data_IF_748245633780
#
_entry.id   IF_748245633780
#
_cell.length_a   1.000
_cell.length_b   1.000
_cell.length_c   1.000
_cell.angle_alpha   90.00
_cell.angle_beta   90.00
_cell.angle_gamma   90.00
#
_symmetry.space_group_name_H-M   'P 1'
#
loop_
_entity.id
_entity.type
_entity.pdbx_description
1 polymer ?
#
# COMPACT_ATOMS: atom_id res chain seq x y z
N UNK A 1 8.53 -1.82 2.41
CA UNK A 1 8.39 -2.50 0.72
C UNK A 1 7.44 -2.97 0.86
N UNK A 2 6.17 -2.01 -0.13
CA UNK A 2 4.95 -3.00 -0.30
C UNK A 2 4.83 -3.36 -2.18
N UNK A 3 4.12 -4.52 -2.62
CA UNK A 3 3.94 -5.22 -3.48
C UNK A 3 2.57 -4.60 -3.97
N UNK A 4 2.52 -4.17 -5.34
CA UNK A 4 1.60 -4.15 -5.60
C UNK A 4 1.30 -4.67 -7.25
N UNK A 5 0.02 -5.87 -7.44
CA UNK A 5 -0.42 -6.28 -9.04
C UNK A 5 -1.45 -6.31 -8.90
N UNK A 6 -1.72 -5.82 -10.75
CA UNK A 6 -3.17 -5.53 -11.18
C UNK A 6 -4.05 -6.63 -10.78
N UNK A 7 -3.26 -7.94 -10.95
CA UNK A 7 -4.22 -9.30 -10.72
C UNK A 7 -3.47 -9.84 -9.50
N UNK A 8 -3.80 -9.88 -8.55
CA UNK A 8 -2.34 -10.57 -7.35
C UNK A 8 -3.03 -12.00 -7.39
N UNK A 9 -4.03 -12.96 -7.76
CA UNK A 9 -4.22 -14.00 -8.01
C UNK A 9 -3.58 -15.34 -9.55
N UNK A 10 -3.19 -14.56 -10.36
CA UNK A 10 -2.14 -14.87 -11.16
C UNK A 10 -0.66 -14.31 -11.14
N UNK A 11 -0.13 -13.81 -10.58
CA UNK A 11 0.81 -13.24 -10.09
C UNK A 11 2.10 -14.27 -10.16
N UNK A 12 3.61 -14.19 -10.83
CA UNK A 12 3.93 -15.41 -10.96
C UNK A 12 5.01 -15.69 -9.10
N UNK A 13 4.75 -14.72 -8.43
CA UNK A 13 5.17 -14.67 -7.21
C UNK A 13 4.73 -13.48 -6.36
N UNK A 14 4.29 -14.04 -5.18
CA UNK A 14 3.72 -12.74 -4.38
C UNK A 14 2.36 -12.30 -4.03
N UNK A 15 1.72 -13.18 -4.92
CA UNK A 15 0.30 -12.66 -5.23
C UNK A 15 -0.59 -12.43 -4.23
N UNK A 16 -0.53 -13.32 -3.12
CA UNK A 16 -1.28 -13.62 -2.67
C UNK A 16 -1.02 -11.94 -1.29
N UNK A 17 -0.03 -11.89 -1.29
CA UNK A 17 0.74 -10.72 -0.33
C UNK A 17 0.85 -9.35 -1.03
N UNK A 18 0.28 -9.33 -2.39
CA UNK A 18 0.00 -8.17 -3.11
C UNK A 18 -0.95 -7.68 -3.22
N UNK A 19 -1.01 -6.27 -3.34
CA UNK A 19 -1.96 -5.13 -3.03
C UNK A 19 -2.33 -4.94 -4.63
N UNK A 20 -4.05 -4.68 -4.75
CA UNK A 20 -4.23 -4.30 -5.94
C UNK A 20 -4.07 -2.65 -5.91
N UNK A 21 -3.97 -2.10 -6.85
CA UNK A 21 -4.04 -0.49 -7.05
C UNK A 21 -4.87 0.28 -6.40
N UNK A 22 -5.86 -0.14 -6.11
CA UNK A 22 -6.91 0.50 -5.37
C UNK A 22 -6.96 0.58 -3.99
N UNK A 23 -6.28 -0.87 -3.74
CA UNK A 23 -5.79 -1.02 -1.85
C UNK A 23 -4.85 0.04 -1.66
N UNK A 24 -3.82 -0.22 -2.65
CA UNK A 24 -2.43 0.87 -2.54
C UNK A 24 -2.87 1.96 -2.35
N UNK A 25 -3.63 2.80 -2.81
CA UNK A 25 -3.93 4.30 -2.88
C UNK A 25 -4.72 4.64 -1.33
N UNK A 26 -5.41 3.20 -0.74
CA UNK A 26 -5.92 3.44 0.08
C UNK A 26 -5.05 3.41 1.22
N UNK A 27 -4.46 2.51 0.70
CA UNK A 27 -2.87 2.37 2.18
C UNK A 27 -2.24 3.86 2.50
N UNK A 28 -1.48 4.46 1.03
CA UNK A 28 -1.15 5.35 1.05
C UNK A 28 -1.38 6.78 1.24
N UNK A 29 -2.74 6.86 1.31
CA UNK A 29 -3.80 7.74 1.85
C UNK A 29 -3.35 7.44 3.43
N UNK A 30 -4.00 6.73 3.82
CA UNK A 30 -3.53 6.51 5.31
C UNK A 30 -2.43 6.58 6.03
N UNK A 31 -1.15 5.87 5.13
CA UNK A 31 0.39 6.24 5.93
C UNK A 31 0.79 8.10 5.76
N UNK A 32 -0.12 8.76 5.01
CA UNK A 32 0.18 10.18 4.68
C UNK A 32 -0.41 11.11 5.59
N UNK A 33 -1.44 10.90 6.28
CA UNK A 33 -1.92 11.20 7.37
C UNK A 33 -1.28 10.68 8.70
N UNK A 34 -1.00 9.63 8.83
CA UNK A 34 -0.07 8.98 10.17
C UNK A 34 1.71 9.49 10.24
N UNK A 35 1.95 10.39 8.96
CA UNK A 35 3.13 11.19 8.79
C UNK A 35 3.01 12.45 9.02
N UNK A 36 1.82 13.13 8.41
CA UNK A 36 1.81 14.08 8.63
C UNK A 36 1.64 14.33 10.41
N UNK A 37 0.74 13.37 10.99
CA UNK A 37 0.75 13.84 12.28
C UNK A 37 2.18 13.70 12.98
N UNK A 38 2.81 12.65 12.67
CA UNK A 38 4.18 12.25 13.40
C UNK A 38 5.03 13.37 13.34
N UNK A 39 4.96 14.50 12.35
CA UNK A 39 5.66 15.54 11.22
C UNK A 39 5.15 16.61 12.25
N UNK A 40 3.97 17.09 12.77
CA UNK A 40 3.61 17.95 13.73
C UNK A 40 3.80 17.66 15.03
N UNK A 41 4.09 16.42 15.44
CA UNK A 41 4.38 16.29 16.63
C UNK A 41 5.98 16.42 17.47
N UNK A 42 6.78 16.92 16.60
CA UNK A 42 8.28 17.19 16.41
C UNK A 42 8.35 18.99 16.24
#
# INVERSE_FOLDING_TARGET
>A
MVEVHNDPPHAKCDGAQSLTPDQFDALTANVNQILAAIKASK
#
